data_IF_523982216297
#
_entry.id   IF_523982216297
#
_cell.length_a   1.000
_cell.length_b   1.000
_cell.length_c   1.000
_cell.angle_alpha   90.00
_cell.angle_beta   90.00
_cell.angle_gamma   90.00
#
_symmetry.space_group_name_H-M   'P 1'
#
loop_
_entity.id
_entity.type
_entity.pdbx_description
1 polymer ?
#
# COMPACT_ATOMS: atom_id res chain seq x y z
N UNK A 1 25.91 2.73 -7.50
CA UNK A 1 26.77 1.71 -7.93
C UNK A 1 25.17 0.52 -7.54
N UNK A 2 26.12 -0.62 -7.36
CA UNK A 2 25.12 -2.22 -7.04
C UNK A 2 24.76 -1.46 -5.35
N UNK A 3 23.57 -2.00 -5.01
CA UNK A 3 23.57 -2.33 -3.47
C UNK A 3 23.97 -3.69 -3.23
N UNK A 4 24.87 -3.44 -1.62
CA UNK A 4 25.37 -4.48 -0.73
C UNK A 4 24.72 -4.77 0.24
N UNK A 5 23.95 -4.04 1.20
CA UNK A 5 23.54 -3.86 2.03
C UNK A 5 22.05 -3.17 2.23
N UNK A 6 21.29 -2.94 1.42
CA UNK A 6 20.09 -2.54 1.24
C UNK A 6 19.50 -2.49 -0.09
N UNK A 7 17.98 -2.71 -0.20
CA UNK A 7 17.56 -2.47 -1.37
C UNK A 7 18.04 -1.46 -2.61
N UNK A 8 18.26 -1.84 -3.93
CA UNK A 8 18.96 -1.20 -4.92
C UNK A 8 17.99 0.24 -4.72
N UNK A 9 16.58 0.16 -4.56
CA UNK A 9 15.81 1.00 -4.19
C UNK A 9 16.59 2.41 -3.44
N UNK A 10 16.49 1.91 -2.20
CA UNK A 10 16.77 2.58 -0.96
C UNK A 10 18.62 2.98 -1.15
N UNK A 11 19.56 2.28 -1.69
CA UNK A 11 20.56 2.43 -1.81
C UNK A 11 20.69 3.75 -3.31
N UNK A 12 19.82 3.99 -4.23
CA UNK A 12 19.85 4.60 -4.87
C UNK A 12 19.11 6.25 -4.39
N UNK A 13 18.33 6.36 -3.58
CA UNK A 13 17.78 7.11 -2.43
C UNK A 13 18.70 7.88 -1.87
N UNK A 14 19.83 7.29 -1.55
CA UNK A 14 20.75 7.47 -0.41
C UNK A 14 21.96 8.47 -0.77
N UNK A 15 22.16 8.25 -2.35
CA UNK A 15 23.38 8.66 -2.98
C UNK A 15 22.45 10.21 -3.73
N UNK A 16 21.37 9.78 -3.98
CA UNK A 16 20.70 11.09 -5.33
C UNK A 16 20.21 12.07 -3.44
N UNK A 17 20.38 11.75 -2.64
CA UNK A 17 20.20 12.99 -2.00
C UNK A 17 20.85 13.72 -1.15
N UNK A 18 22.20 13.07 -1.60
CA UNK A 18 23.51 14.05 -1.68
C UNK A 18 24.12 14.92 -3.00
N UNK A 19 23.22 14.54 -3.92
CA UNK A 19 23.70 15.44 -4.72
C UNK A 19 22.40 16.66 -5.35
N UNK A 20 21.39 16.63 -4.21
CA UNK A 20 20.46 17.96 -4.06
C UNK A 20 20.88 19.33 -3.80
N UNK A 21 20.55 19.96 -4.67
CA UNK A 21 21.31 21.45 -4.14
C UNK A 21 20.91 21.57 -2.42
N UNK A 22 21.92 22.36 -2.01
CA UNK A 22 21.60 23.10 -0.69
C UNK A 22 20.07 23.80 -0.18
N UNK A 23 20.48 24.79 -1.78
CA UNK A 23 19.10 25.69 -1.74
C UNK A 23 17.77 24.60 -1.67
N UNK A 24 17.35 23.83 -1.97
CA UNK A 24 16.41 23.26 -1.71
C UNK A 24 15.91 22.47 -0.55
N UNK A 25 14.44 23.25 0.27
CA UNK A 25 14.12 23.04 1.77
C UNK A 25 13.68 22.01 2.25
N UNK A 26 12.85 20.96 0.61
CA UNK A 26 11.90 19.68 0.89
C UNK A 26 12.36 18.52 0.07
N UNK A 27 13.06 17.72 0.34
CA UNK A 27 12.80 16.42 -0.38
C UNK A 27 11.46 16.49 -1.13
N UNK A 28 11.41 15.40 -2.20
CA UNK A 28 10.10 14.81 -2.48
C UNK A 28 10.41 13.34 -3.45
N UNK A 29 9.98 12.35 -3.19
CA UNK A 29 10.13 10.96 -3.96
C UNK A 29 8.95 10.80 -4.37
N UNK A 30 9.21 10.09 -5.87
CA UNK A 30 8.35 9.51 -6.66
C UNK A 30 9.09 8.23 -7.48
N UNK A 31 8.05 7.57 -7.30
CA UNK A 31 8.18 6.12 -7.97
C UNK A 31 8.62 6.58 -9.64
N UNK A 32 9.33 6.16 -10.13
CA UNK A 32 9.58 6.39 -11.75
C UNK A 32 8.26 5.37 -12.62
N UNK A 33 7.46 5.08 -11.89
CA UNK A 33 5.76 4.18 -12.63
C UNK A 33 4.82 5.04 -12.13
N UNK A 34 5.17 6.11 -11.28
CA UNK A 34 3.64 6.94 -11.11
C UNK A 34 3.49 7.88 -12.07
N UNK A 35 2.01 8.40 -12.24
CA UNK A 35 1.69 9.28 -13.31
C UNK A 35 0.73 10.56 -12.72
N UNK A 36 1.98 11.17 -11.35
CA UNK A 36 1.49 12.02 -10.72
C UNK A 36 0.63 13.63 -11.44
N UNK A 37 -0.38 13.89 -11.15
CA UNK A 37 -0.97 15.69 -11.92
C UNK A 37 0.02 16.55 -11.91
N UNK A 38 -0.32 17.75 -12.71
CA UNK A 38 0.63 18.97 -12.73
C UNK A 38 0.42 19.81 -11.56
N UNK A 39 -0.58 19.66 -10.53
CA UNK A 39 -0.55 20.29 -9.20
C UNK A 39 0.25 19.07 -7.88
N UNK A 40 0.15 18.03 -8.76
CA UNK A 40 1.27 16.86 -7.47
C UNK A 40 2.04 17.80 -6.41
N UNK A 41 3.35 17.97 -7.00
CA UNK A 41 4.25 18.90 -6.71
C UNK A 41 4.14 20.04 -5.12
N UNK A 42 3.12 20.81 -6.13
CA UNK A 42 2.46 21.60 -5.42
C UNK A 42 1.72 21.33 -4.11
N UNK A 43 0.59 20.31 -4.44
CA UNK A 43 -0.09 19.75 -3.60
C UNK A 43 0.52 19.11 -2.40
N UNK A 44 1.37 18.12 -2.77
CA UNK A 44 2.28 17.25 -1.73
C UNK A 44 3.08 17.89 -0.98
N UNK A 45 3.18 18.70 -1.13
CA UNK A 45 4.35 20.43 -0.29
C UNK A 45 4.38 21.09 0.46
N UNK A 46 2.98 21.51 -0.12
CA UNK A 46 1.67 22.64 0.81
C UNK A 46 1.65 22.02 2.30
N UNK A 47 1.32 20.99 2.90
CA UNK A 47 1.18 20.99 4.24
C UNK A 47 2.43 21.20 5.29
N UNK A 48 3.56 20.96 4.52
CA UNK A 48 5.02 21.01 5.64
C UNK A 48 5.05 22.44 5.72
N UNK A 49 4.37 23.40 4.97
CA UNK A 49 4.25 24.58 5.30
C UNK A 49 3.74 25.25 7.13
N UNK A 50 2.77 23.99 7.45
CA UNK A 50 3.34 23.84 8.78
C UNK A 50 3.91 22.96 9.66
N UNK A 51 4.81 23.30 10.23
CA UNK A 51 6.22 22.98 11.14
C UNK A 51 6.26 21.91 12.15
N UNK A 52 4.71 21.27 12.41
CA UNK A 52 4.90 20.09 13.04
C UNK A 52 4.70 19.09 12.36
N UNK A 53 3.95 19.17 11.00
CA UNK A 53 4.33 17.85 10.27
C UNK A 53 5.28 17.49 9.85
N UNK A 54 5.61 16.06 10.28
CA UNK A 54 6.45 15.10 9.42
C UNK A 54 7.13 15.22 8.30
N UNK A 55 5.49 14.76 7.43
CA UNK A 55 5.99 14.66 6.50
C UNK A 55 4.33 14.67 5.48
N UNK A 56 4.24 14.80 4.20
CA UNK A 56 3.38 14.18 3.11
C UNK A 56 3.42 13.55 2.43
N UNK A 57 2.08 12.61 2.11
CA UNK A 57 2.23 11.47 1.43
C UNK A 57 0.84 11.20 0.41
N UNK A 58 1.03 11.06 -0.99
CA UNK A 58 -0.28 10.49 -1.59
C UNK A 58 -0.35 8.84 -1.28
N UNK A 59 -0.98 8.44 -2.27
CA UNK A 59 -0.97 6.52 -2.28
C UNK A 59 -1.06 6.28 -3.69
N UNK A 60 -1.00 5.08 -4.28
CA UNK A 60 -1.02 4.82 -5.30
C UNK A 60 -2.61 4.42 -6.01
N UNK A 61 -3.10 3.82 -6.73
CA UNK A 61 -4.03 3.20 -7.40
C UNK A 61 -4.18 2.78 -8.47
N UNK A 62 -4.18 1.30 -8.52
CA UNK A 62 -3.87 0.80 -9.96
C UNK A 62 -4.83 0.95 -10.41
N UNK A 63 -4.15 1.56 -12.18
CA UNK A 63 -5.72 1.21 -13.06
C UNK A 63 -5.42 0.43 -14.39
N UNK A 64 -6.22 -0.54 -14.49
CA UNK A 64 -6.21 -1.52 -15.52
C UNK A 64 -6.87 -1.53 -16.64
N UNK A 65 -6.03 -0.87 -17.53
CA UNK A 65 -6.65 -1.24 -19.60
C UNK A 65 -7.20 -2.04 -19.59
N UNK A 66 -6.67 -3.51 -19.66
CA UNK A 66 -7.24 -4.71 -20.10
C UNK A 66 -8.33 -4.82 -19.25
N UNK A 67 -8.74 -4.34 -17.98
CA UNK A 67 -9.54 -5.01 -17.10
C UNK A 67 -9.49 -6.73 -16.55
N UNK A 68 -8.76 -7.32 -17.40
CA UNK A 68 -8.71 -8.49 -16.52
C UNK A 68 -8.76 -8.82 -14.94
N UNK A 69 -9.20 -9.84 -14.87
CA UNK A 69 -9.35 -10.14 -13.40
C UNK A 69 -8.43 -10.38 -12.66
N UNK A 70 -7.44 -10.36 -12.42
CA UNK A 70 -5.91 -10.14 -12.09
C UNK A 70 -5.94 -8.71 -11.86
N UNK A 71 -5.51 -8.34 -12.93
CA UNK A 71 -5.69 -6.61 -12.47
C UNK A 71 -6.55 -5.90 -11.62
N UNK A 72 -8.06 -6.42 -11.80
CA UNK A 72 -8.92 -5.77 -11.09
C UNK A 72 -8.77 -6.19 -9.23
N UNK A 73 -8.40 -7.58 -8.80
CA UNK A 73 -8.10 -8.22 -7.46
C UNK A 73 -7.07 -6.97 -7.17
N UNK A 74 -6.06 -7.34 -7.92
CA UNK A 74 -4.75 -6.06 -7.76
C UNK A 74 -5.13 -4.74 -7.27
N UNK A 75 -6.15 -4.34 -7.72
CA UNK A 75 -6.44 -2.91 -7.83
C UNK A 75 -7.15 -2.87 -6.50
N UNK A 76 -8.42 -4.15 -6.40
CA UNK A 76 -9.32 -3.72 -4.92
C UNK A 76 -8.74 -4.53 -4.25
N UNK A 77 -7.55 -5.33 -4.17
CA UNK A 77 -6.71 -5.17 -2.77
C UNK A 77 -5.90 -4.14 -2.41
N UNK A 78 -5.32 -3.27 -3.08
CA UNK A 78 -4.89 -2.33 -2.53
C UNK A 78 -5.57 -1.22 -2.24
N UNK A 79 -6.34 -1.38 -2.85
CA UNK A 79 -7.47 0.12 -2.82
C UNK A 79 -7.93 -0.13 -0.87
N UNK A 80 -7.99 -1.40 -0.71
CA UNK A 80 -8.50 -1.60 0.78
C UNK A 80 -7.22 -0.88 1.97
N UNK A 81 -5.70 -0.89 1.59
CA UNK A 81 -4.11 -0.32 2.10
C UNK A 81 -5.15 1.40 1.96
N UNK A 82 -5.25 2.03 0.38
CA UNK A 82 -5.75 3.22 0.61
C UNK A 82 -6.88 3.86 1.71
N UNK A 83 -8.13 2.62 1.73
CA UNK A 83 -8.88 3.27 3.10
C UNK A 83 -8.20 3.27 4.68
N UNK A 84 -6.93 3.08 4.75
CA UNK A 84 -6.24 3.30 6.09
C UNK A 84 -5.39 4.53 6.25
N UNK A 85 -5.38 4.97 5.23
CA UNK A 85 -5.17 6.74 4.97
C UNK A 85 -6.59 7.65 5.36
N UNK A 86 -6.00 9.11 5.76
CA UNK A 86 -7.38 9.96 6.26
C UNK A 86 -6.66 10.99 7.52
N UNK A 87 -8.13 11.46 7.57
CA UNK A 87 -7.78 12.35 8.87
C UNK A 87 -6.69 12.32 9.83
N UNK A 88 -6.82 11.41 10.25
CA UNK A 88 -5.76 10.58 11.82
C UNK A 88 -4.57 10.64 11.12
N UNK A 89 -3.63 11.89 11.48
CA UNK A 89 -2.08 11.86 10.95
C UNK A 89 -1.56 11.25 11.39
N UNK A 90 -2.05 10.31 12.89
CA UNK A 90 -1.18 9.35 13.66
C UNK A 90 -1.23 7.61 13.28
N UNK A 91 -2.21 8.02 12.38
CA UNK A 91 -2.43 6.06 12.24
C UNK A 91 -1.80 6.06 10.38
N UNK A 92 -1.82 7.57 10.05
CA UNK A 92 -1.18 7.65 8.31
C UNK A 92 0.09 6.90 8.13
N UNK A 93 0.64 6.83 6.92
CA UNK A 93 1.79 6.18 6.38
C UNK A 93 2.30 6.62 5.45
N UNK A 94 4.04 7.00 5.33
CA UNK A 94 4.34 7.66 4.21
C UNK A 94 4.20 5.98 2.85
N UNK A 95 3.65 6.55 1.69
CA UNK A 95 4.00 5.29 0.54
C UNK A 95 5.47 6.37 0.01
N UNK A 96 6.63 5.51 -0.36
CA UNK A 96 7.68 5.85 -1.14
C UNK A 96 7.43 6.34 -2.74
N UNK A 97 6.43 5.93 -3.29
CA UNK A 97 6.07 6.47 -4.66
C UNK A 97 5.25 7.59 -4.72
N UNK A 98 5.07 8.52 -3.66
CA UNK A 98 4.41 9.93 -3.63
C UNK A 98 4.62 10.50 -2.39
N UNK A 99 5.74 10.81 -1.35
CA UNK A 99 6.30 11.35 -0.37
C UNK A 99 6.94 12.50 -0.35
N UNK A 100 6.60 13.65 0.54
CA UNK A 100 7.71 15.13 0.76
C UNK A 100 8.02 15.17 2.37
N UNK A 101 8.59 15.46 2.50
CA UNK A 101 9.73 16.13 4.17
C UNK A 101 10.59 16.96 3.52
N UNK A 102 10.60 18.08 4.82
CA UNK A 102 11.02 18.85 4.95
C UNK A 102 12.72 18.29 5.14
N UNK A 103 13.45 19.06 4.24
CA UNK A 103 15.51 18.83 4.79
C UNK A 103 16.23 18.76 6.45
N UNK A 104 15.01 20.00 6.29
CA UNK A 104 15.70 19.83 8.44
C UNK A 104 15.22 18.89 8.79
N UNK A 105 14.00 18.34 8.95
CA UNK A 105 13.41 16.89 9.58
C UNK A 105 13.96 15.72 8.79
N UNK A 106 14.38 15.52 7.78
CA UNK A 106 15.01 14.67 7.30
C UNK A 106 16.76 14.32 7.52
N UNK A 107 16.98 15.24 7.59
CA UNK A 107 18.63 15.27 8.67
C UNK A 107 18.47 15.03 10.02
N UNK A 108 17.67 16.50 10.72
CA UNK A 108 17.06 15.95 12.06
C UNK A 108 17.14 14.54 12.56
N UNK A 109 16.40 14.05 11.97
CA UNK A 109 16.10 12.40 12.16
C UNK A 109 17.29 10.98 11.57
N UNK A 110 17.87 12.18 11.11
CA UNK A 110 19.37 10.99 10.20
C UNK A 110 18.31 9.88 9.33
N UNK A 111 18.02 10.33 8.66
CA UNK A 111 16.88 9.25 7.75
C UNK A 111 17.70 8.73 6.71
N UNK A 112 18.56 9.60 6.09
CA UNK A 112 19.51 8.77 5.32
C UNK A 112 20.30 7.28 5.63
N UNK A 113 21.14 7.87 6.95
CA UNK A 113 21.12 6.53 7.51
C UNK A 113 20.68 5.51 8.35
N UNK A 114 19.20 5.61 9.11
CA UNK A 114 17.99 4.89 9.26
C UNK A 114 17.62 3.70 7.73
N UNK A 115 18.19 4.53 6.44
CA UNK A 115 17.63 3.76 5.49
C UNK A 115 19.02 2.74 5.26
N UNK A 116 20.16 2.93 5.67
CA UNK A 116 20.90 1.86 5.74
C UNK A 116 20.55 0.43 5.90
N UNK A 117 20.86 -0.35 5.54
CA UNK A 117 20.13 -1.75 5.88
C UNK A 117 19.13 -2.18 5.62
N UNK A 118 18.06 -1.23 4.67
CA UNK A 118 16.83 -1.41 4.69
C UNK A 118 16.58 -2.29 3.35
N UNK A 119 15.34 -2.50 3.16
CA UNK A 119 14.75 -2.54 1.85
C UNK A 119 13.39 -1.79 1.36
N UNK A 120 12.87 -1.20 2.66
CA UNK A 120 11.68 -0.57 2.10
C UNK A 120 11.69 0.92 2.43
N UNK A 121 12.07 2.35 1.73
CA UNK A 121 12.30 3.51 2.04
C UNK A 121 10.73 3.84 3.09
N UNK A 122 10.12 3.51 2.87
CA UNK A 122 8.80 4.26 3.23
C UNK A 122 8.47 3.67 4.58
N UNK A 123 8.39 2.65 4.74
CA UNK A 123 8.11 1.99 6.25
C UNK A 123 9.27 2.57 6.75
N UNK A 124 10.62 2.39 6.45
CA UNK A 124 11.48 3.23 7.71
C UNK A 124 11.13 4.95 7.80
N UNK A 125 11.23 5.43 6.47
CA UNK A 125 10.21 6.78 7.18
C UNK A 125 9.21 7.23 8.18
N UNK A 126 8.41 6.02 7.68
CA UNK A 126 6.92 6.11 8.48
C UNK A 126 7.36 5.35 9.84
N UNK A 127 8.18 4.94 10.30
CA UNK A 127 8.76 4.60 12.13
C UNK A 127 9.29 5.58 12.51
N UNK A 128 10.16 6.45 11.81
CA UNK A 128 10.90 7.12 12.52
C UNK A 128 10.18 8.50 12.32
N UNK A 129 9.07 8.91 12.01
CA UNK A 129 8.20 9.51 11.66
C UNK A 129 7.40 9.38 12.91
N UNK A 130 6.90 8.18 13.73
CA UNK A 130 6.13 7.46 14.51
C UNK A 130 6.94 7.59 15.68
N UNK A 131 8.49 7.50 15.41
CA UNK A 131 9.25 7.16 16.55
C UNK A 131 9.63 8.84 17.21
N UNK A 132 9.66 9.78 16.55
CA UNK A 132 9.55 11.38 16.81
C UNK A 132 8.33 12.08 17.08
N UNK A 133 7.31 11.20 17.26
CA UNK A 133 5.89 11.87 17.18
C UNK A 133 5.37 12.56 16.18
N UNK A 134 5.76 12.07 14.61
CA UNK A 134 5.58 13.65 14.18
C UNK A 134 4.26 13.07 13.17
N UNK A 135 3.62 14.07 12.97
CA UNK A 135 2.39 13.56 12.15
C UNK A 135 2.94 13.48 10.82
N UNK A 136 2.06 12.61 9.97
CA UNK A 136 2.29 12.08 8.10
C UNK A 136 1.07 12.38 8.14
N UNK A 137 1.07 13.53 6.67
CA UNK A 137 -0.24 14.23 6.40
C UNK A 137 -0.69 13.00 5.17
N UNK A 138 -2.06 12.30 4.88
CA UNK A 138 -2.16 12.04 3.81
C UNK A 138 -2.89 13.29 3.16
N UNK A 139 -2.42 13.40 1.63
CA UNK A 139 -2.95 14.41 0.53
C UNK A 139 -3.55 13.32 -0.78
N UNK A 140 -5.26 13.71 0.10
CA UNK A 140 -5.89 13.11 -1.13
C UNK A 140 -5.30 13.06 -2.54
N UNK A 141 -5.25 14.15 -3.26
CA UNK A 141 -4.91 15.24 -4.39
C UNK A 141 -3.65 14.76 -4.97
N UNK A 142 -3.16 14.25 -3.90
CA UNK A 142 -1.99 13.64 -4.53
C UNK A 142 -1.89 11.96 -4.96
N UNK A 143 -3.20 11.26 -4.85
CA UNK A 143 -3.30 10.03 -5.20
C UNK A 143 -3.01 10.26 -6.42
N UNK A 144 -1.73 8.77 -7.07
CA UNK A 144 -1.41 8.62 -7.92
C UNK A 144 -1.64 7.75 -8.67
N UNK A 145 -2.08 7.58 -10.34
CA UNK A 145 -2.40 6.04 -11.37
C UNK A 145 -1.18 5.60 -11.46
N UNK A 146 -1.22 4.62 -11.19
CA UNK A 146 -0.65 3.35 -11.51
C UNK A 146 -1.19 2.64 -12.78
N UNK A 147 -1.05 2.84 -14.06
CA UNK A 147 -1.48 2.17 -15.18
C UNK A 147 -0.74 1.12 -15.72
N UNK A 148 -0.95 -0.12 -14.91
CA UNK A 148 -0.21 -1.39 -15.39
C UNK A 148 -1.51 -2.62 -15.43
N UNK A 149 -1.57 -3.64 -16.25
CA UNK A 149 -1.72 -4.65 -16.47
C UNK A 149 -1.44 -5.65 -15.73
N UNK A 150 -1.73 -6.68 -14.84
CA UNK A 150 -0.52 -8.33 -14.14
C UNK A 150 -1.89 -9.40 -15.17
N UNK A 151 -0.74 -10.32 -15.04
CA UNK A 151 -1.32 -11.78 -14.75
C UNK A 151 -1.64 -11.96 -13.46
N UNK A 152 -1.99 -13.31 -13.00
CA UNK A 152 -2.11 -14.24 -11.97
C UNK A 152 -0.69 -14.32 -11.27
N UNK A 153 0.03 -14.78 -11.75
CA UNK A 153 1.42 -14.63 -11.37
C UNK A 153 1.76 -14.03 -10.55
N UNK A 154 1.67 -12.35 -11.52
CA UNK A 154 2.39 -10.95 -10.69
C UNK A 154 1.79 -10.81 -10.18
N UNK A 155 -0.04 -10.62 -9.97
CA UNK A 155 -0.52 -10.61 -8.84
C UNK A 155 -0.03 -11.14 -7.90
N UNK A 156 0.05 -12.88 -7.49
CA UNK A 156 0.03 -13.56 -6.30
C UNK A 156 1.59 -13.10 -5.82
N UNK A 157 2.69 -12.58 -6.92
CA UNK A 157 3.86 -12.06 -6.81
C UNK A 157 3.59 -10.63 -5.47
N UNK A 158 3.56 -9.92 -6.84
CA UNK A 158 3.11 -8.46 -5.64
C UNK A 158 2.43 -8.56 -4.41
N UNK A 159 1.39 -8.94 -4.12
CA UNK A 159 0.53 -9.30 -2.76
C UNK A 159 1.11 -10.16 -1.69
N UNK A 160 1.94 -11.22 -2.29
CA UNK A 160 2.77 -11.91 -1.14
C UNK A 160 4.03 -10.94 -0.69
N UNK A 161 4.83 -10.29 -2.31
CA UNK A 161 5.71 -9.48 -1.39
C UNK A 161 5.65 -8.26 -0.64
N UNK A 162 4.16 -7.82 -0.72
CA UNK A 162 3.71 -6.65 0.42
C UNK A 162 3.25 -7.21 1.35
N UNK A 163 3.10 -8.43 1.89
CA UNK A 163 2.70 -8.86 3.10
C UNK A 163 4.40 -9.69 3.70
N UNK A 164 4.87 -10.08 2.48
CA UNK A 164 5.88 -10.63 3.39
C UNK A 164 7.50 -9.24 4.02
N UNK A 165 6.57 -7.99 3.36
CA UNK A 165 7.57 -6.87 3.38
C UNK A 165 6.67 -6.50 4.58
N UNK A 166 5.46 -6.07 4.78
CA UNK A 166 4.93 -5.84 6.05
C UNK A 166 4.95 -6.90 7.35
N UNK A 167 4.93 -7.72 7.42
CA UNK A 167 5.22 -9.12 8.37
C UNK A 167 6.45 -8.48 8.91
N UNK A 168 7.46 -8.30 8.45
CA UNK A 168 9.12 -7.83 8.88
C UNK A 168 8.78 -6.64 9.59
N UNK A 169 8.26 -5.17 8.28
CA UNK A 169 8.54 -3.88 8.95
C UNK A 169 7.07 -3.38 9.96
N UNK A 170 5.95 -3.88 10.08
CA UNK A 170 5.18 -3.61 10.64
C UNK A 170 4.30 -5.07 11.20
N UNK A 171 4.73 -5.74 11.69
CA UNK A 171 4.38 -7.21 12.69
C UNK A 171 2.62 -7.14 13.05
N UNK A 172 2.79 -5.84 13.49
CA UNK A 172 0.96 -5.45 13.96
C UNK A 172 0.20 -5.52 13.11
N UNK A 173 0.41 -4.81 12.08
CA UNK A 173 -0.59 -4.65 10.88
C UNK A 173 -0.45 -5.90 10.06
N UNK A 174 0.53 -6.36 9.74
CA UNK A 174 0.54 -7.67 9.34
C UNK A 174 -0.19 -9.03 10.28
N UNK A 175 -0.48 -9.14 11.27
CA UNK A 175 -1.40 -10.27 12.24
C UNK A 175 -2.88 -9.32 12.19
N UNK A 176 -2.88 -8.36 12.32
CA UNK A 176 -4.27 -7.43 11.88
C UNK A 176 -4.38 -7.89 10.94
N UNK A 177 -3.74 -7.92 9.56
CA UNK A 177 -4.53 -8.22 8.49
C UNK A 177 -4.72 -9.40 8.56
N UNK A 178 -3.76 -10.35 8.93
CA UNK A 178 -3.92 -11.69 9.07
C UNK A 178 -5.33 -12.39 9.80
N UNK A 179 -5.51 -11.48 10.63
CA UNK A 179 -6.61 -12.20 11.79
C UNK A 179 -7.87 -11.32 11.27
N UNK A 180 -7.96 -10.62 10.54
CA UNK A 180 -9.32 -9.99 10.23
C UNK A 180 -9.46 -10.82 8.53
N UNK A 181 -8.64 -10.97 7.91
CA UNK A 181 -8.87 -11.21 6.78
C UNK A 181 -9.27 -13.12 6.99
N UNK A 182 -8.69 -13.72 7.58
CA UNK A 182 -8.81 -14.71 8.42
C UNK A 182 -11.08 -14.78 9.18
N UNK A 183 -10.78 -14.37 9.91
CA UNK A 183 -12.33 -13.71 10.48
C UNK A 183 -13.10 -13.53 9.49
N UNK A 184 -13.38 -12.53 8.66
CA UNK A 184 -14.11 -11.81 7.61
C UNK A 184 -14.48 -13.60 6.52
N UNK A 185 -13.19 -14.18 6.33
CA UNK A 185 -13.18 -15.30 5.46
C UNK A 185 -14.07 -16.36 6.05
N UNK A 186 -14.05 -16.61 7.32
CA UNK A 186 -14.61 -17.85 8.15
C UNK A 186 -15.72 -17.48 7.88
N UNK A 187 -16.33 -16.02 8.38
CA UNK A 187 -17.82 -15.58 8.84
C UNK A 187 -18.49 -15.41 7.68
N UNK A 188 -17.90 -15.03 6.41
CA UNK A 188 -18.76 -14.63 5.18
C UNK A 188 -18.78 -15.57 4.31
N UNK A 189 -17.93 -16.64 4.53
CA UNK A 189 -17.88 -17.47 3.21
C UNK A 189 -18.45 -18.94 3.93
N UNK A 190 -17.99 -19.29 5.23
CA UNK A 190 -18.98 -19.94 5.94
C UNK A 190 -20.84 -19.98 5.90
N UNK A 191 -21.07 -18.42 6.48
CA UNK A 191 -22.33 -18.19 6.12
C UNK A 191 -22.97 -18.39 4.97
N UNK A 192 -22.10 -18.34 3.70
CA UNK A 192 -23.09 -18.52 2.40
C UNK A 192 -23.28 -20.14 2.52
N UNK A 193 -22.19 -20.73 2.79
CA UNK A 193 -22.25 -22.24 3.16
C UNK A 193 -23.35 -22.71 3.59
N UNK A 194 -23.72 -21.74 4.87
CA UNK A 194 -24.76 -22.56 5.75
C UNK A 194 -26.24 -22.38 5.50
N UNK A 195 -26.61 -20.99 4.60
CA UNK A 195 -27.21 -20.80 3.60
C UNK A 195 -28.29 -22.37 2.97
N UNK A 196 -26.97 -23.15 2.37
CA UNK A 196 -27.74 -24.33 2.15
C UNK A 196 -27.84 -25.29 3.03
N UNK A 197 -27.65 -25.28 4.40
CA UNK A 197 -28.14 -26.69 5.65
C UNK A 197 -29.05 -25.62 6.62
N UNK A 198 -29.37 -24.78 6.44
CA UNK A 198 -30.12 -23.74 7.36
C UNK A 198 -31.84 -23.36 7.27
N UNK A 199 -32.59 -24.03 7.45
CA UNK A 199 -34.30 -23.79 7.39
C UNK A 199 -35.04 -22.39 8.28
N UNK A 200 -35.88 -21.87 7.96
CA UNK A 200 -37.12 -21.27 8.46
C UNK A 200 -36.13 -20.02 9.48
N UNK A 201 -36.39 -19.91 10.60
CA UNK A 201 -35.85 -18.58 10.92
C UNK A 201 -34.22 -18.46 11.05
N UNK A 202 -33.81 -19.42 11.01
CA UNK A 202 -32.10 -19.63 11.13
C UNK A 202 -31.44 -19.25 9.66
N UNK A 203 -32.31 -19.60 8.55
CA UNK A 203 -32.07 -19.29 7.20
C UNK A 203 -32.31 -17.68 7.33
N UNK A 204 -33.14 -17.03 7.53
CA UNK A 204 -33.68 -15.61 7.17
C UNK A 204 -32.68 -15.03 8.24
N UNK A 205 -31.79 -14.89 9.33
CA UNK A 205 -31.10 -14.30 10.44
C UNK A 205 -29.42 -14.72 9.49
N UNK A 206 -29.12 -15.75 9.06
CA UNK A 206 -28.07 -16.04 8.39
C UNK A 206 -27.94 -15.17 6.82
N UNK A 207 -29.00 -14.88 6.00
CA UNK A 207 -29.00 -14.19 5.11
C UNK A 207 -29.25 -12.85 5.61
N UNK A 208 -29.88 -12.23 6.44
CA UNK A 208 -30.33 -10.90 6.61
C UNK A 208 -28.17 -10.31 7.29
N UNK A 209 -27.77 -11.06 8.19
CA UNK A 209 -26.29 -11.20 8.47
C UNK A 209 -25.32 -10.79 7.39
N UNK A 210 -25.77 -11.59 6.56
CA UNK A 210 -24.84 -11.82 5.36
C UNK A 210 -25.24 -10.27 4.50
N UNK A 211 -26.57 -10.06 4.33
CA UNK A 211 -27.21 -9.04 3.06
C UNK A 211 -26.56 -7.82 4.05
N UNK A 212 -26.43 -7.61 5.92
CA UNK A 212 -25.69 -6.75 5.81
C UNK A 212 -24.51 -6.45 5.99
N UNK A 213 -23.73 -7.44 5.96
CA UNK A 213 -21.62 -6.95 5.66
C UNK A 213 -22.20 -6.86 4.42
N UNK A 214 -22.68 -7.56 3.43
CA UNK A 214 -22.88 -7.01 2.16
C UNK A 214 -22.85 -5.72 1.52
N UNK A 215 -23.76 -5.14 2.17
CA UNK A 215 -24.04 -3.70 2.16
C UNK A 215 -23.37 -2.62 2.58
N UNK A 216 -22.83 -2.94 4.01
CA UNK A 216 -21.68 -2.29 4.44
C UNK A 216 -20.19 -2.13 3.55
N UNK A 217 -19.85 -3.43 2.77
CA UNK A 217 -18.75 -3.51 1.90
C UNK A 217 -18.79 -2.68 0.78
N UNK A 218 -20.56 -2.92 0.42
CA UNK A 218 -20.74 -2.77 -1.11
C UNK A 218 -20.58 -0.87 -0.68
N UNK A 219 -21.02 0.31 -0.19
CA UNK A 219 -20.96 1.13 0.41
C UNK A 219 -19.75 2.24 0.71
N UNK A 220 -19.05 1.05 1.01
CA UNK A 220 -17.44 1.88 1.67
C UNK A 220 -16.88 1.26 0.38
N UNK A 221 -17.30 0.53 -0.78
CA UNK A 221 -16.46 0.34 -1.94
C UNK A 221 -16.99 1.23 -3.06
N UNK A 222 -18.27 1.47 -2.64
CA UNK A 222 -19.16 2.84 -3.76
C UNK A 222 -18.29 4.06 -3.31
N UNK A 223 -18.22 4.30 -2.08
CA UNK A 223 -17.78 5.59 -1.40
C UNK A 223 -16.41 6.15 -1.81
N UNK A 224 -15.93 5.15 -1.44
CA UNK A 224 -14.12 4.88 -2.00
C UNK A 224 -13.69 5.49 -3.65
N UNK A 225 -14.46 4.78 -4.09
CA UNK A 225 -14.10 4.93 -5.35
C UNK A 225 -14.66 5.92 -6.38
N UNK A 226 -15.99 6.98 -5.60
CA UNK A 226 -16.41 8.29 -5.97
C UNK A 226 -15.49 9.13 -5.38
N UNK A 227 -14.81 8.71 -4.44
CA UNK A 227 -13.48 10.04 -4.04
C UNK A 227 -12.42 9.78 -4.82
N UNK A 228 -11.79 8.52 -5.20
CA UNK A 228 -10.84 8.19 -6.25
C UNK A 228 -11.48 8.96 -7.41
N UNK A 229 -12.38 8.70 -8.36
CA UNK A 229 -12.57 9.45 -9.36
C UNK A 229 -12.85 11.05 -9.14
N UNK A 230 -13.11 12.04 -7.93
CA UNK A 230 -12.72 13.28 -7.90
C UNK A 230 -11.20 13.27 -7.90
N UNK A 231 -10.10 12.81 -7.51
CA UNK A 231 -9.06 13.23 -7.73
C UNK A 231 -8.28 12.72 -9.32
N UNK A 232 -8.68 11.56 -9.62
CA UNK A 232 -7.85 10.88 -10.53
C UNK A 232 -8.56 11.66 -11.46
N UNK A 233 -9.41 12.14 -12.10
CA UNK A 233 -10.34 12.58 -13.22
C UNK A 233 -9.71 12.28 -14.54
N UNK A 234 -8.88 12.17 -14.79
CA UNK A 234 -7.99 11.90 -16.11
C UNK A 234 -8.51 10.59 -16.16
N UNK A 235 -8.99 9.81 -15.39
CA UNK A 235 -8.97 8.01 -15.50
C UNK A 235 -10.42 7.70 -15.59
N UNK A 236 -11.34 8.58 -15.65
CA UNK A 236 -12.62 8.38 -15.12
C UNK A 236 -12.88 7.08 -16.34
N UNK A 237 -12.51 6.90 -17.04
CA UNK A 237 -12.77 6.16 -18.37
C UNK A 237 -12.46 5.16 -17.72
N UNK A 238 -11.30 4.27 -17.27
CA UNK A 238 -10.97 2.97 -16.39
C UNK A 238 -11.57 2.94 -14.94
N UNK A 239 -11.33 4.17 -14.75
CA UNK A 239 -12.07 3.86 -12.94
C UNK A 239 -14.26 3.36 -13.48
N UNK A 240 -14.25 4.00 -14.80
CA UNK A 240 -15.76 3.05 -14.36
C UNK A 240 -15.92 1.81 -15.18
N UNK A 241 -15.10 1.49 -15.62
CA UNK A 241 -14.27 0.23 -15.88
C UNK A 241 -13.99 -1.07 -14.48
N UNK A 242 -13.77 0.04 -13.93
CA UNK A 242 -12.96 -0.86 -12.09
C UNK A 242 -14.33 -0.79 -11.36
N UNK A 243 -15.96 0.21 -11.64
CA UNK A 243 -17.16 -0.38 -10.98
C UNK A 243 -17.52 -1.60 -10.65
N UNK A 244 -18.12 -2.21 -11.31
CA UNK A 244 -18.14 -3.61 -10.94
C UNK A 244 -17.58 -4.58 -9.87
N UNK A 245 -16.00 -4.79 -10.93
CA UNK A 245 -15.08 -5.24 -10.13
C UNK A 245 -15.14 -4.49 -8.32
N UNK A 246 -14.89 -3.26 -8.13
CA UNK A 246 -14.83 -2.96 -6.50
C UNK A 246 -15.81 -3.05 -5.95
N UNK A 247 -17.37 -3.38 -6.37
CA UNK A 247 -18.13 -3.61 -5.45
C UNK A 247 -18.50 -5.21 -5.55
N UNK A 248 -17.67 -5.71 -5.87
CA UNK A 248 -17.97 -7.13 -5.85
C UNK A 248 -17.02 -8.17 -5.70
N UNK A 249 -15.54 -7.67 -5.68
CA UNK A 249 -14.26 -8.55 -5.93
C UNK A 249 -13.58 -8.05 -4.50
N UNK A 250 -14.60 -7.23 -3.41
CA UNK A 250 -13.63 -7.33 -2.01
C UNK A 250 -14.08 -8.54 -1.35
N UNK A 251 -15.45 -8.93 -1.46
CA UNK A 251 -15.56 -10.63 -1.21
C UNK A 251 -14.49 -11.22 -1.28
N UNK A 252 -13.68 -11.01 -2.47
CA UNK A 252 -12.55 -12.64 -2.75
C UNK A 252 -11.03 -11.70 -2.25
N UNK A 253 -11.11 -10.65 -2.19
CA UNK A 253 -9.62 -10.15 -1.94
C UNK A 253 -9.36 -10.14 0.10
N UNK A 254 -10.06 -10.77 0.48
CA UNK A 254 -9.88 -11.13 2.14
C UNK A 254 -8.98 -12.71 1.69
N UNK A 255 -10.04 -13.69 1.27
CA UNK A 255 -9.22 -14.81 1.12
C UNK A 255 -7.63 -14.65 0.84
N UNK A 256 -7.53 -13.78 -0.89
CA UNK A 256 -6.17 -13.42 -0.99
C UNK A 256 -5.16 -12.82 -0.09
N UNK A 257 -5.55 -11.87 0.80
CA UNK A 257 -4.75 -11.71 2.20
C UNK A 257 -4.70 -12.41 2.92
N UNK A 258 -5.32 -13.21 3.32
CA UNK A 258 -5.11 -14.14 4.48
C UNK A 258 -4.06 -15.23 3.48
N UNK A 259 -4.00 -15.87 2.29
CA UNK A 259 -3.06 -16.56 1.83
C UNK A 259 -2.03 -16.39 1.52
N UNK A 260 -1.86 -14.61 1.19
CA UNK A 260 -0.62 -13.78 1.16
C UNK A 260 0.13 -13.80 2.46
N UNK A 261 -1.13 -13.33 3.73
CA UNK A 261 -0.05 -13.44 5.16
C UNK A 261 0.46 -14.89 5.40
N UNK A 262 -0.29 -16.16 5.36
CA UNK A 262 -0.18 -17.15 5.39
C UNK A 262 1.28 -17.90 4.37
N UNK A 263 1.30 -17.20 3.46
CA UNK A 263 2.69 -17.43 2.49
C UNK A 263 4.07 -16.84 3.27
N UNK A 264 3.90 -15.65 3.87
CA UNK A 264 4.70 -14.80 4.84
C UNK A 264 5.46 -15.43 5.26
N UNK A 265 4.41 -15.98 6.52
CA UNK A 265 5.18 -17.04 7.69
C UNK A 265 6.39 -18.00 7.13
N UNK A 266 6.17 -18.67 6.05
CA UNK A 266 6.97 -19.56 5.57
C UNK A 266 8.19 -18.76 4.78
N UNK A 267 8.75 -17.60 4.19
CA UNK A 267 9.80 -17.28 4.01
C UNK A 267 9.85 -15.92 4.00
N UNK A 268 10.94 -15.31 4.30
CA UNK A 268 11.64 -14.06 4.20
C UNK A 268 12.31 -13.33 2.84
N UNK A 269 12.39 -14.42 1.98
CA UNK A 269 13.02 -13.98 0.63
C UNK A 269 11.83 -13.69 -0.10
N UNK A 270 12.32 -12.22 -0.99
CA UNK A 270 11.76 -11.78 -1.90
C UNK A 270 13.04 -11.43 -3.21
N UNK A 271 12.14 -11.66 -4.77
CA UNK A 271 12.33 -10.95 -5.85
C UNK A 271 11.63 -9.98 -6.30
N UNK A 272 12.69 -8.90 -6.35
CA UNK A 272 12.23 -7.24 -6.84
C UNK A 272 12.97 -6.43 -7.69
N UNK A 273 12.40 -6.29 -8.51
CA UNK A 273 13.43 -6.00 -9.77
C UNK A 273 14.32 -6.65 -10.44
N UNK A 274 14.20 -8.25 -10.60
CA UNK A 274 15.22 -9.22 -10.76
C UNK A 274 16.22 -9.58 -9.68
N UNK A 275 16.08 -8.55 -8.48
CA UNK A 275 17.30 -8.97 -6.84
C UNK A 275 16.77 -9.43 -6.61
N UNK A 276 17.25 -10.37 -5.85
CA UNK A 276 16.50 -11.19 -4.74
C UNK A 276 17.43 -11.09 -3.33
N UNK A 277 16.10 -10.71 -2.42
CA UNK A 277 16.95 -10.13 -0.75
C UNK A 277 16.17 -11.42 -0.05
N UNK A 278 16.98 -11.16 1.02
CA UNK A 278 16.55 -11.81 2.34
C UNK A 278 16.35 -10.56 3.46
N UNK A 279 15.04 -10.86 3.74
CA UNK A 279 15.07 -9.63 5.01
C UNK A 279 15.06 -10.12 6.36
N UNK A 280 16.36 -9.84 6.92
CA UNK A 280 16.75 -10.41 8.20
C UNK A 280 16.10 -10.15 9.12
N UNK A 281 15.95 -8.57 9.48
CA UNK A 281 15.24 -7.65 10.68
C UNK A 281 14.90 -6.19 9.15
N UNK A 282 13.85 -5.88 9.79
CA UNK A 282 13.35 -4.49 9.37
C UNK A 282 14.89 -3.34 9.24
N UNK A 283 15.82 -3.35 9.90
CA UNK A 283 17.01 -2.94 9.66
C UNK A 283 18.05 -3.37 8.77
N UNK A 284 17.78 -5.04 8.79
CA UNK A 284 19.55 -5.81 7.82
C UNK A 284 18.31 -6.31 6.75
N UNK A 285 18.66 -6.13 5.72
CA UNK A 285 18.61 -6.88 3.80
C UNK A 285 19.73 -7.22 3.73
N UNK A 286 19.46 -8.65 3.31
CA UNK A 286 20.75 -8.96 2.29
C UNK A 286 20.12 -9.48 1.08
N UNK A 287 21.60 -8.90 -0.15
CA UNK A 287 21.33 -8.87 -1.10
C UNK A 287 21.73 -10.21 -1.89
N UNK A 288 21.16 -11.26 -2.31
CA UNK A 288 21.56 -12.78 -2.24
C UNK A 288 21.70 -12.59 -3.76
N UNK A 289 20.91 -12.33 -4.61
CA UNK A 289 21.73 -12.07 -6.21
C UNK A 289 21.17 -11.28 -7.09
N UNK A 290 21.60 -11.12 -7.79
CA UNK A 290 21.01 -10.10 -9.30
C UNK A 290 20.76 -10.91 -10.24
N UNK A 291 20.18 -11.32 -10.47
CA UNK A 291 19.58 -12.72 -11.19
C UNK A 291 19.65 -11.66 -12.93
N UNK A 292 20.46 -11.49 -13.66
CA UNK A 292 20.37 -11.38 -15.05
C UNK A 292 19.11 -12.73 -15.52
N UNK A 293 18.18 -12.33 -15.43
CA UNK A 293 17.28 -12.82 -16.51
C UNK A 293 16.59 -12.35 -17.22
#
# INVERSE_FOLDING_TARGET
GKATDSSQKVHNLRQAVLEVSEKSEVFVFVDSDARPGKKWLKNLVAPLQDETIGCATGYRWFVSKKNNFASQLRSVWNASIASALGANVKRNFCWGGSTAIRRDVFERLNLREKWRGTLSDDFTVTRAMNAANLPIRFVPQCLTATVEDCNARELLEFTTRQMKITRIYAAHLWKASLIGSFLFTAIFWTGIMLLFFVTDFHFWLTLGSLFVIFAFGFVKAWLRLKAVKLVLSDYEKELNGQLLPHLTLWTISPLLYFYNCVCALFSRKIVWRGIEYNLKSATETEVLSTNNR
#
